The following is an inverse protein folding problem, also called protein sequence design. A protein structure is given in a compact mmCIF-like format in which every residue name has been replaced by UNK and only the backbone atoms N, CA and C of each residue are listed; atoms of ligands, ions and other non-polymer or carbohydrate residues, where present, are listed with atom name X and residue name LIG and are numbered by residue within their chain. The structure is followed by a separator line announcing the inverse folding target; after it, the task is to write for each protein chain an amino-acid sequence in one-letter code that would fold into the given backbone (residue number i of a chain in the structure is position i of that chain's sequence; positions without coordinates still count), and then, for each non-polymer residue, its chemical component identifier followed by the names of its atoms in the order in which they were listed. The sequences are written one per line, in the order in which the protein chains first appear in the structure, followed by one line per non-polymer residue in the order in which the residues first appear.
data_IF_287331215285
#
_entry.id   IF_287331215285
#
_cell.length_a   1.000
_cell.length_b   1.000
_cell.length_c   1.000
_cell.angle_alpha   90.00
_cell.angle_beta   90.00
_cell.angle_gamma   90.00
#
_symmetry.space_group_name_H-M   'P 1'
#
loop_
_entity.id
_entity.type
_entity.pdbx_description
1 polymer ?
#
# COMPACT_ATOMS: atom_id res chain seq x y z
N UNK A 1 17.78 11.74 23.41
CA UNK A 1 18.03 10.39 24.13
C UNK A 1 18.21 10.34 25.34
N UNK A 2 17.46 9.22 25.62
CA UNK A 2 17.65 8.55 27.57
C UNK A 2 18.73 8.59 27.62
N UNK A 3 19.16 7.91 28.74
CA UNK A 3 19.93 7.29 29.69
C UNK A 3 20.99 6.09 28.94
N UNK A 4 19.63 5.03 28.22
CA UNK A 4 19.43 3.80 27.62
C UNK A 4 20.21 3.99 26.10
N UNK A 5 19.93 5.27 25.97
CA UNK A 5 20.32 6.02 24.51
C UNK A 5 19.09 5.66 23.36
N UNK A 6 17.98 4.93 24.00
CA UNK A 6 17.14 5.42 23.01
C UNK A 6 16.51 6.48 22.83
N UNK A 7 15.61 7.06 21.73
CA UNK A 7 14.56 7.89 21.09
C UNK A 7 13.34 8.03 21.92
N UNK A 8 13.14 8.93 22.42
CA UNK A 8 11.83 9.58 23.19
C UNK A 8 10.89 9.78 22.24
N UNK A 9 9.26 9.11 22.62
CA UNK A 9 8.66 9.82 21.40
C UNK A 9 7.72 10.72 22.84
N UNK A 10 7.75 12.38 21.79
CA UNK A 10 7.01 13.38 23.35
C UNK A 10 5.31 13.20 22.78
N UNK A 11 5.38 12.20 21.41
CA UNK A 11 3.42 12.16 21.38
C UNK A 11 3.87 10.86 20.97
N UNK A 12 2.55 10.30 20.88
CA UNK A 12 2.15 8.60 20.75
C UNK A 12 2.03 8.04 18.96
N UNK A 13 2.85 7.02 19.28
CA UNK A 13 2.86 6.15 18.01
C UNK A 13 1.48 5.67 18.06
N UNK A 14 0.99 4.80 16.83
CA UNK A 14 -0.25 4.60 16.25
C UNK A 14 -0.37 3.17 16.17
N UNK A 15 0.60 2.66 16.12
CA UNK A 15 0.47 1.13 16.47
C UNK A 15 0.10 -0.16 18.01
N UNK A 16 -0.60 -0.59 17.71
CA UNK A 16 -0.77 -1.48 18.85
C UNK A 16 0.69 -2.46 19.18
N UNK A 17 1.53 -1.82 19.83
CA UNK A 17 2.65 -1.98 20.19
C UNK A 17 2.77 -2.41 21.78
N UNK A 18 3.44 -2.85 22.20
CA UNK A 18 3.61 -2.88 24.03
C UNK A 18 4.76 -1.45 24.07
N UNK A 19 4.41 -0.80 25.11
CA UNK A 19 5.34 0.20 25.20
C UNK A 19 6.61 0.37 25.30
N UNK A 20 7.45 -0.64 25.31
CA UNK A 20 8.79 -1.17 24.76
C UNK A 20 9.28 -0.91 23.61
N UNK A 21 8.29 -1.86 22.45
CA UNK A 21 8.62 -2.26 21.45
C UNK A 21 8.13 -0.59 20.50
N UNK A 22 7.43 0.55 21.00
CA UNK A 22 7.30 1.63 20.51
C UNK A 22 8.75 2.11 20.50
N UNK A 23 9.24 1.91 21.78
CA UNK A 23 10.47 2.83 22.16
C UNK A 23 11.61 2.42 21.28
N UNK A 24 11.34 0.90 20.66
CA UNK A 24 12.57 0.53 19.69
C UNK A 24 12.14 0.82 18.29
N UNK A 25 10.75 0.75 17.86
CA UNK A 25 10.49 1.15 16.86
C UNK A 25 11.01 3.04 16.26
N UNK A 26 10.45 3.65 17.05
CA UNK A 26 11.42 4.70 17.50
C UNK A 26 12.36 5.11 17.04
N UNK A 27 13.33 4.20 17.84
CA UNK A 27 14.57 4.31 17.57
C UNK A 27 15.27 3.94 16.55
N UNK A 28 14.75 2.77 15.82
CA UNK A 28 14.80 2.48 14.69
C UNK A 28 14.50 3.77 13.59
N UNK A 29 13.68 4.09 13.33
CA UNK A 29 12.90 5.20 12.77
C UNK A 29 13.60 6.14 12.74
N UNK A 30 14.24 6.74 13.51
CA UNK A 30 15.29 7.80 13.97
C UNK A 30 16.70 7.35 13.31
N UNK A 31 17.02 6.09 13.61
CA UNK A 31 18.06 6.08 13.05
C UNK A 31 18.67 5.86 11.25
N UNK A 32 17.14 5.65 10.88
CA UNK A 32 17.28 5.14 9.51
C UNK A 32 17.33 7.12 8.76
N UNK A 33 16.52 7.76 9.59
CA UNK A 33 16.63 8.85 9.15
C UNK A 33 17.87 9.70 9.40
N UNK A 34 18.87 10.27 10.57
CA UNK A 34 19.78 10.34 10.70
C UNK A 34 20.76 9.84 9.70
N UNK A 35 20.93 8.34 9.76
CA UNK A 35 22.24 7.88 8.86
C UNK A 35 21.75 8.08 7.13
N UNK A 36 20.57 8.50 6.71
CA UNK A 36 20.13 9.43 5.52
C UNK A 36 20.51 10.83 5.51
N UNK A 37 20.32 11.64 6.63
CA UNK A 37 21.39 12.66 6.87
C UNK A 37 22.81 13.17 7.33
N UNK A 38 23.04 11.89 7.26
CA UNK A 38 24.52 11.91 7.05
C UNK A 38 25.52 12.41 5.40
N UNK A 39 24.65 12.52 4.57
CA UNK A 39 25.07 12.63 3.47
C UNK A 39 25.70 14.37 3.39
N UNK A 40 24.08 14.99 4.33
CA UNK A 40 24.75 16.65 4.63
C UNK A 40 24.81 17.00 5.64
N UNK A 41 25.34 16.24 6.77
CA UNK A 41 26.00 16.52 7.88
C UNK A 41 26.85 15.75 8.89
N UNK A 42 27.80 15.66 8.55
CA UNK A 42 28.93 14.91 8.82
C UNK A 42 29.44 15.53 10.38
N UNK A 43 28.42 15.32 11.00
CA UNK A 43 29.51 15.75 12.53
C UNK A 43 29.61 14.84 13.41
N UNK A 44 30.45 14.41 14.15
CA UNK A 44 31.21 13.43 14.91
C UNK A 44 30.39 13.38 15.98
N UNK A 45 29.39 14.05 16.57
CA UNK A 45 28.45 13.63 17.63
C UNK A 45 27.09 12.99 16.75
N UNK A 46 26.67 12.97 15.47
CA UNK A 46 25.55 12.68 14.80
C UNK A 46 26.75 11.14 14.48
N UNK A 47 27.36 10.63 14.41
CA UNK A 47 28.27 9.22 14.48
C UNK A 47 28.26 8.93 16.00
N UNK A 48 28.28 9.26 16.75
CA UNK A 48 28.16 8.71 18.44
C UNK A 48 26.94 8.67 18.38
N UNK A 49 26.10 9.55 18.31
CA UNK A 49 24.52 8.70 18.51
C UNK A 49 23.62 8.08 17.74
N UNK A 50 24.36 7.51 16.33
CA UNK A 50 24.14 6.44 15.72
C UNK A 50 24.50 5.27 16.32
N UNK A 51 25.90 4.70 16.12
CA UNK A 51 26.52 4.13 17.20
C UNK A 51 25.98 3.51 18.84
N UNK A 52 25.02 4.35 19.66
CA UNK A 52 24.71 4.56 20.56
C UNK A 52 23.04 3.90 20.27
N UNK A 53 22.43 4.28 19.17
CA UNK A 53 21.44 3.45 18.90
C UNK A 53 21.44 2.46 18.07
N UNK A 54 22.31 2.10 17.48
CA UNK A 54 22.93 0.64 16.83
C UNK A 54 22.62 -0.39 18.19
N UNK A 55 23.54 0.09 19.21
CA UNK A 55 24.34 -0.69 20.01
C UNK A 55 22.85 -0.79 20.83
N UNK A 56 22.08 0.15 21.48
CA UNK A 56 20.89 -0.14 21.72
C UNK A 56 19.85 -1.12 20.99
N UNK A 57 19.40 -1.18 19.88
CA UNK A 57 19.01 -1.81 18.89
C UNK A 57 19.20 -3.03 19.24
N UNK A 58 20.73 -3.63 18.84
CA UNK A 58 21.06 -4.70 19.49
C UNK A 58 21.24 -5.27 20.08
N UNK A 59 21.03 -5.00 21.54
CA UNK A 59 20.65 -5.59 22.61
C UNK A 59 18.91 -5.83 22.57
N UNK A 60 18.12 -5.39 22.19
CA UNK A 60 16.26 -5.46 22.55
C UNK A 60 16.46 -6.50 20.99
N UNK A 61 17.01 -7.36 19.91
CA UNK A 61 16.36 -7.80 19.28
C UNK A 61 15.78 -9.25 20.18
N UNK A 62 16.87 -9.85 20.83
CA UNK A 62 15.81 -11.12 21.58
C UNK A 62 14.68 -10.56 21.94
N UNK A 63 14.37 -10.12 22.84
CA UNK A 63 12.99 -9.24 23.27
C UNK A 63 12.02 -8.73 22.74
N UNK A 64 12.19 -8.66 21.36
CA UNK A 64 11.12 -8.03 20.04
C UNK A 64 10.55 -9.02 19.30
N UNK A 65 8.90 -9.39 19.70
CA UNK A 65 8.27 -10.49 19.25
C UNK A 65 7.50 -9.38 18.14
N UNK A 66 6.84 -8.58 18.03
CA UNK A 66 5.96 -7.81 16.63
C UNK A 66 6.79 -8.24 15.38
N UNK A 67 6.63 -8.95 14.40
CA UNK A 67 7.63 -8.61 13.11
C UNK A 67 7.44 -7.38 12.44
N UNK A 68 6.25 -6.07 13.03
CA UNK A 68 6.67 -5.13 12.39
C UNK A 68 8.36 -4.75 13.01
N UNK A 69 8.39 -4.87 14.07
CA UNK A 69 9.32 -4.29 15.36
C UNK A 69 10.89 -4.87 14.61
N UNK A 70 10.35 -6.58 13.88
CA UNK A 70 12.17 -7.07 13.64
C UNK A 70 12.41 -6.40 12.47
N UNK A 71 10.57 -6.20 11.83
CA UNK A 71 11.30 -5.59 9.71
C UNK A 71 12.19 -4.60 9.67
N UNK A 72 11.53 -3.52 10.68
CA UNK A 72 12.36 -2.32 10.92
C UNK A 72 13.53 -1.98 11.72
N UNK A 73 13.50 -3.11 12.26
CA UNK A 73 15.47 -2.97 13.18
C UNK A 73 16.29 -3.94 12.28
N UNK A 74 15.93 -4.88 11.71
CA UNK A 74 16.57 -5.45 10.16
C UNK A 74 16.79 -4.80 9.81
N UNK A 75 16.35 -3.59 8.86
CA UNK A 75 16.27 -3.14 7.92
C UNK A 75 17.26 -1.56 8.49
N UNK A 76 17.06 -1.13 9.73
CA UNK A 76 17.88 -0.14 10.69
C UNK A 76 18.82 -0.55 10.27
N UNK A 77 19.64 -1.11 11.02
CA UNK A 77 20.13 -1.83 11.42
C UNK A 77 21.48 -2.80 9.89
N UNK A 78 21.04 -2.94 9.07
CA UNK A 78 21.62 -3.36 8.16
C UNK A 78 21.78 -1.82 7.02
N UNK A 79 20.97 -1.08 7.21
CA UNK A 79 21.34 0.08 6.78
C UNK A 79 22.44 0.63 6.88
N UNK A 80 22.98 0.89 8.27
CA UNK A 80 24.18 1.72 9.37
C UNK A 80 25.16 0.80 9.36
N UNK A 81 25.21 -0.63 9.70
CA UNK A 81 26.32 -1.28 9.23
C UNK A 81 25.96 -2.72 8.35
N UNK A 82 26.12 -2.62 7.11
CA UNK A 82 25.86 -3.53 6.28
C UNK A 82 26.86 -4.55 6.60
N UNK A 83 25.89 -5.95 6.37
CA UNK A 83 26.37 -7.14 6.76
C UNK A 83 26.37 -7.89 8.23
N UNK A 84 26.02 -7.00 9.20
CA UNK A 84 25.90 -7.10 10.52
C UNK A 84 25.23 -8.46 10.51
N UNK A 85 25.85 -9.33 12.02
CA UNK A 85 25.25 -10.23 12.49
C UNK A 85 23.39 -10.22 13.34
N UNK A 86 23.71 -9.04 13.99
CA UNK A 86 22.67 -8.42 14.54
C UNK A 86 21.43 -8.49 13.75
N UNK A 87 21.68 -7.57 12.33
CA UNK A 87 20.59 -7.53 11.19
C UNK A 87 20.63 -8.78 10.63
N UNK A 88 21.11 -9.47 10.49
CA UNK A 88 20.92 -11.08 9.97
C UNK A 88 19.84 -11.76 10.98
N UNK A 89 20.16 -11.87 12.45
CA UNK A 89 19.32 -12.25 13.31
C UNK A 89 18.00 -11.69 13.60
N UNK A 90 17.80 -10.52 13.25
CA UNK A 90 16.84 -9.58 13.09
C UNK A 90 16.03 -10.72 11.90
N UNK A 91 16.34 -10.62 10.87
CA UNK A 91 16.04 -11.25 9.86
C UNK A 91 15.44 -12.47 9.79
N UNK A 92 16.65 -13.37 10.14
CA UNK A 92 15.96 -14.82 10.78
C UNK A 92 14.81 -14.90 11.50
N UNK A 93 14.82 -13.94 12.36
CA UNK A 93 13.16 -13.82 13.37
C UNK A 93 12.58 -13.55 12.53
N UNK A 94 12.75 -12.49 11.72
CA UNK A 94 11.38 -11.69 10.78
C UNK A 94 10.53 -13.36 10.33
N UNK A 95 11.67 -14.16 9.57
CA UNK A 95 11.24 -14.78 8.54
C UNK A 95 10.39 -16.18 9.28
N UNK A 96 10.77 -16.28 10.34
CA UNK A 96 9.81 -17.28 10.99
C UNK A 96 8.21 -16.69 11.00
N UNK A 97 7.95 -15.54 11.13
CA UNK A 97 6.81 -15.14 11.02
C UNK A 97 5.89 -14.74 9.34
N UNK A 98 7.02 -15.28 8.37
CA UNK A 98 6.56 -14.93 7.42
C UNK A 98 5.54 -16.15 6.72
N UNK A 99 4.63 -15.27 5.96
CA UNK A 99 3.53 -16.20 5.05
C UNK A 99 4.00 -16.25 3.69
N UNK A 100 4.21 -17.52 3.50
CA UNK A 100 4.27 -17.35 1.85
C UNK A 100 3.40 -18.67 1.26
N UNK A 101 2.57 -18.17 0.25
CA UNK A 101 1.83 -18.44 -0.65
C UNK A 101 1.82 -18.13 -1.68
N UNK A 102 1.08 -19.29 -2.79
CA UNK A 102 1.35 -18.72 -4.54
C UNK A 102 2.72 -18.06 -4.36
N UNK A 103 4.09 -18.74 -4.47
CA UNK A 103 5.09 -17.60 -4.43
C UNK A 103 5.56 -16.35 -4.24
N UNK A 104 4.47 -15.80 -3.54
CA UNK A 104 4.94 -14.58 -2.73
C UNK A 104 5.45 -14.74 -1.22
N UNK A 105 6.03 -13.41 -0.89
CA UNK A 105 6.41 -13.03 0.43
C UNK A 105 5.89 -12.24 1.07
N UNK A 106 4.88 -12.41 2.20
CA UNK A 106 4.89 -11.28 3.05
C UNK A 106 4.54 -11.76 4.74
N UNK A 107 3.69 -10.05 5.44
CA UNK A 107 3.95 -10.24 6.79
C UNK A 107 2.91 -9.86 7.03
N UNK A 108 1.84 -11.15 7.34
CA UNK A 108 0.01 -10.52 7.97
C UNK A 108 0.57 -10.20 9.72
N UNK A 109 0.04 -8.89 10.25
CA UNK A 109 -0.37 -8.60 11.24
C UNK A 109 -1.85 -9.16 11.97
N UNK A 110 -1.46 -10.06 13.17
CA UNK A 110 -3.22 -10.61 13.80
C UNK A 110 -3.55 -11.37 12.52
N UNK A 111 -3.03 -11.94 11.90
CA UNK A 111 -4.13 -12.59 10.94
C UNK A 111 -4.84 -11.81 9.87
N UNK A 112 -4.53 -10.18 9.76
CA UNK A 112 -5.49 -9.46 9.48
C UNK A 112 -5.03 -8.86 8.17
N UNK A 113 -4.79 -8.37 7.10
CA UNK A 113 -3.94 -7.61 6.04
C UNK A 113 -4.64 -6.12 5.94
N UNK A 114 -3.58 -5.56 6.67
CA UNK A 114 -4.09 -3.93 7.48
C UNK A 114 -2.78 -3.68 6.73
N UNK A 115 -3.11 -1.96 6.69
CA UNK A 115 -1.72 -0.75 6.49
C UNK A 115 -0.64 -1.21 7.56
N UNK A 116 -0.13 -1.75 8.46
CA UNK A 116 1.09 -2.55 9.01
C UNK A 116 1.63 -3.70 8.46
N UNK A 117 1.01 -4.14 7.83
CA UNK A 117 1.27 -5.91 7.14
C UNK A 117 1.69 -5.07 5.56
N UNK A 118 1.37 -4.06 5.34
CA UNK A 118 2.30 -3.24 4.06
C UNK A 118 3.22 -2.91 4.29
N UNK A 119 3.64 -1.86 5.53
CA UNK A 119 4.65 -1.23 6.03
C UNK A 119 5.25 -2.80 6.26
N UNK A 120 5.26 -3.47 6.95
CA UNK A 120 5.97 -4.47 7.63
C UNK A 120 6.98 -5.43 6.40
N UNK A 121 6.13 -5.65 5.33
CA UNK A 121 6.36 -6.28 4.24
C UNK A 121 7.62 -5.57 3.82
N UNK A 122 6.97 -3.87 3.32
CA UNK A 122 8.03 -2.82 2.75
C UNK A 122 9.56 -2.74 3.19
N UNK A 123 9.19 -2.64 4.63
CA UNK A 123 10.69 -3.05 5.52
C UNK A 123 11.05 -4.10 5.22
N UNK A 124 10.72 -4.92 5.13
CA UNK A 124 11.33 -7.00 4.98
C UNK A 124 11.78 -6.49 3.19
N UNK A 125 11.32 -5.59 2.30
CA UNK A 125 11.86 -5.59 0.99
C UNK A 125 12.98 -4.79 0.76
N UNK A 126 12.83 -3.36 1.54
CA UNK A 126 14.41 -2.57 1.43
C UNK A 126 15.44 -3.46 2.37
N UNK A 127 15.30 -4.40 3.37
CA UNK A 127 16.22 -5.24 3.42
C UNK A 127 16.62 -6.20 2.85
N UNK A 128 16.07 -6.73 1.83
CA UNK A 128 16.39 -8.26 1.51
C UNK A 128 16.78 -6.98 -0.25
N UNK A 129 16.75 -5.79 -0.80
CA UNK A 129 17.03 -5.01 -1.42
C UNK A 129 18.79 -5.12 -1.27
N UNK A 130 18.57 -4.62 0.57
CA UNK A 130 20.23 -4.07 0.53
C UNK A 130 21.10 -5.07 0.37
N UNK A 131 21.04 -6.48 1.04
CA UNK A 131 21.71 -7.89 1.07
C UNK A 131 21.80 -8.55 0.04
N UNK A 132 21.33 -7.32 -1.17
CA UNK A 132 21.29 -8.42 -2.72
C UNK A 132 20.52 -9.70 -3.04
N UNK A 133 19.41 -10.13 -2.29
CA UNK A 133 18.67 -11.26 -2.17
C UNK A 133 17.44 -11.04 -3.17
N UNK A 134 17.95 -11.20 -4.52
CA UNK A 134 16.93 -11.00 -5.61
C UNK A 134 15.92 -11.63 -5.50
N UNK A 135 15.81 -12.84 -4.95
CA UNK A 135 15.28 -14.33 -5.56
C UNK A 135 13.94 -13.72 -4.66
N UNK A 136 14.39 -13.59 -3.35
CA UNK A 136 12.82 -13.25 -2.39
C UNK A 136 12.66 -11.68 -2.47
N UNK A 137 13.45 -10.95 -2.80
CA UNK A 137 13.00 -9.50 -3.29
C UNK A 137 12.09 -9.60 -4.22
N UNK A 138 12.23 -9.98 -5.20
CA UNK A 138 11.11 -10.26 -6.50
C UNK A 138 9.81 -10.91 -6.00
N UNK A 139 9.64 -11.66 -4.39
CA UNK A 139 8.11 -12.49 -4.36
C UNK A 139 7.74 -10.97 -3.18
N UNK A 140 8.53 -10.61 -2.72
CA UNK A 140 7.91 -9.57 -1.95
C UNK A 140 7.47 -8.29 -2.48
N UNK A 141 8.32 -8.14 -3.45
CA UNK A 141 7.99 -6.74 -4.11
C UNK A 141 6.58 -6.87 -4.95
N UNK A 142 6.29 -8.64 -5.98
CA UNK A 142 5.39 -8.90 -6.36
C UNK A 142 3.72 -8.84 -5.07
N UNK A 143 4.23 -9.13 -4.10
CA UNK A 143 3.40 -9.15 -3.66
C UNK A 143 2.72 -7.29 -3.08
N UNK A 144 3.63 -7.03 -2.74
CA UNK A 144 3.07 -5.13 -2.63
C UNK A 144 2.69 -4.67 -3.77
N UNK A 145 3.00 -5.22 -4.81
CA UNK A 145 2.78 -4.87 -6.18
C UNK A 145 0.79 -5.00 -6.34
N UNK A 146 0.55 -6.55 -6.00
CA UNK A 146 -0.39 -6.90 -6.06
C UNK A 146 -1.66 -6.29 -4.73
N UNK A 147 -1.17 -5.53 -3.78
CA UNK A 147 -1.93 -4.82 -2.83
C UNK A 147 -2.10 -3.48 -3.15
N UNK A 148 -1.81 -2.83 -4.22
CA UNK A 148 -1.83 -1.74 -4.51
C UNK A 148 -3.10 -0.98 -5.16
N UNK A 149 -3.92 -0.17 -4.42
CA UNK A 149 -4.94 0.33 -4.80
C UNK A 149 -5.10 1.52 -6.41
N UNK A 150 -6.09 1.38 -6.89
CA UNK A 150 -6.55 2.09 -7.93
C UNK A 150 -5.71 3.59 -7.75
N UNK A 151 -6.01 3.68 -6.93
CA UNK A 151 -5.05 5.56 -6.57
C UNK A 151 -3.67 5.31 -6.53
N UNK A 152 -3.36 4.42 -6.84
CA UNK A 152 -1.72 4.13 -6.52
C UNK A 152 -1.35 4.12 -5.23
N UNK A 153 -2.32 4.60 -4.47
CA UNK A 153 -1.90 4.35 -2.84
C UNK A 153 -2.19 2.75 -2.56
N UNK A 154 -2.03 2.76 -0.25
CA UNK A 154 -1.85 1.78 0.18
C UNK A 154 -3.52 1.59 1.01
N UNK A 155 -3.46 1.54 2.16
CA UNK A 155 -4.58 1.58 3.32
C UNK A 155 -4.22 2.58 4.02
N UNK A 156 -3.59 3.46 4.32
CA UNK A 156 -2.82 4.51 4.92
C UNK A 156 -1.66 5.43 3.99
N UNK A 157 -1.43 6.54 4.91
CA UNK A 157 -0.33 7.41 4.43
C UNK A 157 0.82 7.03 4.71
N UNK A 158 1.35 5.98 5.25
CA UNK A 158 2.57 5.56 6.15
C UNK A 158 2.72 4.84 5.45
N UNK A 159 2.24 3.53 4.89
CA UNK A 159 2.40 2.60 4.39
C UNK A 159 2.20 2.34 3.16
N UNK A 160 1.40 3.74 2.29
CA UNK A 160 2.05 4.15 1.15
C UNK A 160 3.68 4.53 0.87
N UNK A 161 3.51 5.89 1.68
CA UNK A 161 5.00 6.16 1.53
C UNK A 161 6.55 5.17 1.75
N UNK A 162 5.97 4.14 2.46
CA UNK A 162 7.28 2.67 2.56
C UNK A 162 7.19 2.31 1.63
N UNK A 163 5.92 1.70 1.13
CA UNK A 163 6.03 0.65 0.05
C UNK A 163 6.25 1.16 -1.06
N UNK A 164 6.04 2.72 -1.45
CA UNK A 164 6.50 3.26 -2.58
C UNK A 164 7.98 3.33 -2.89
N UNK A 165 8.47 3.65 -1.32
CA UNK A 165 9.78 3.95 -1.08
C UNK A 165 10.53 2.65 -1.72
N UNK A 166 10.01 1.46 -0.81
CA UNK A 166 10.81 0.50 -1.67
C UNK A 166 10.56 -0.47 -2.39
N UNK A 167 9.45 -0.24 -3.25
CA UNK A 167 9.04 -0.49 -4.68
C UNK A 167 9.96 -0.05 -5.61
N UNK A 168 10.40 1.35 -5.10
CA UNK A 168 11.10 2.31 -5.92
C UNK A 168 12.49 1.53 -5.85
N UNK A 169 12.84 1.47 -4.63
CA UNK A 169 14.86 1.01 -4.32
C UNK A 169 14.64 -0.73 -4.98
N UNK A 170 14.04 -1.19 -5.25
CA UNK A 170 13.46 -2.63 -6.11
C UNK A 170 14.26 -2.12 -7.42
N UNK A 171 13.37 -1.62 -8.10
CA UNK A 171 12.85 -0.99 -9.50
C UNK A 171 14.31 -0.54 -9.83
N UNK A 172 14.96 0.29 -8.98
CA UNK A 172 16.07 1.18 -8.98
C UNK A 172 17.66 0.06 -9.19
N UNK A 173 17.02 -1.31 -8.69
CA UNK A 173 18.06 -1.97 -8.71
C UNK A 173 18.45 -3.35 -9.38
N UNK A 174 16.87 -3.68 -9.68
CA UNK A 174 16.67 -4.74 -10.21
C UNK A 174 16.98 -4.41 -11.89
N UNK A 175 17.24 -6.00 -12.69
CA UNK A 175 18.10 -5.54 -13.91
C UNK A 175 16.59 -5.10 -14.66
N UNK A 176 16.61 -4.24 -15.63
CA UNK A 176 15.88 -3.33 -16.61
C UNK A 176 15.36 -4.72 -17.27
N UNK A 177 14.16 -5.88 -17.76
CA UNK A 177 14.07 -6.51 -18.14
C UNK A 177 13.45 -5.53 -19.80
N UNK A 178 13.79 -6.47 -21.20
CA UNK A 178 13.16 -6.33 -22.07
C UNK A 178 11.34 -6.16 -22.07
N UNK A 179 10.52 -4.88 -21.76
CA UNK A 179 9.30 -5.07 -21.24
C UNK A 179 8.28 -5.01 -22.72
N UNK A 180 8.06 -6.38 -23.25
CA UNK A 180 7.14 -6.52 -24.12
C UNK A 180 6.02 -7.83 -24.04
N UNK A 181 4.53 -7.13 -23.59
CA UNK A 181 3.72 -7.78 -22.89
C UNK A 181 2.24 -8.03 -23.75
N UNK A 182 2.02 -8.57 -24.94
CA UNK A 182 0.95 -8.83 -25.34
C UNK A 182 -0.47 -9.94 -24.47
N UNK A 183 -1.30 -8.63 -23.99
CA UNK A 183 -2.58 -9.44 -23.16
C UNK A 183 -3.63 -9.06 -23.95
N UNK A 184 -4.19 -10.21 -23.99
CA UNK A 184 -5.83 -10.56 -24.74
C UNK A 184 -7.26 -10.90 -23.62
N UNK A 185 -7.26 -9.72 -23.59
CA UNK A 185 -8.68 -10.59 -22.78
C UNK A 185 -10.16 -10.57 -23.56
N UNK A 186 -10.68 -11.53 -23.28
CA UNK A 186 -12.05 -11.81 -23.98
C UNK A 186 -13.14 -11.92 -23.43
N UNK A 187 -14.50 -11.29 -23.32
CA UNK A 187 -15.67 -11.15 -22.69
C UNK A 187 -16.18 -12.26 -22.84
N UNK A 188 -16.90 -13.17 -22.82
CA UNK A 188 -17.85 -14.29 -22.52
C UNK A 188 -19.12 -13.83 -21.94
N UNK A 189 -19.47 -12.47 -22.43
CA UNK A 189 -20.96 -13.06 -22.59
C UNK A 189 -22.19 -13.50 -22.84
N UNK A 190 -22.91 -14.29 -21.88
CA UNK A 190 -23.70 -14.93 -22.49
C UNK A 190 -25.18 -14.61 -23.16
N UNK A 191 -25.38 -13.30 -23.67
CA UNK A 191 -26.52 -13.06 -24.40
C UNK A 191 -26.51 -13.41 -25.64
N UNK A 192 -27.23 -13.30 -26.61
CA UNK A 192 -27.38 -14.18 -27.95
C UNK A 192 -26.59 -13.36 -28.49
N UNK A 193 -27.15 -12.05 -28.78
CA UNK A 193 -26.54 -10.91 -29.59
C UNK A 193 -25.51 -9.63 -29.69
N UNK A 194 -24.66 -9.34 -28.51
CA UNK A 194 -23.45 -8.86 -28.48
C UNK A 194 -22.51 -10.05 -28.96
N UNK A 195 -21.60 -9.47 -29.73
CA UNK A 195 -20.43 -9.81 -30.32
C UNK A 195 -19.03 -9.97 -28.89
N UNK A 196 -18.74 -10.83 -29.17
CA UNK A 196 -17.43 -11.44 -27.91
C UNK A 196 -16.46 -10.12 -28.26
N UNK A 197 -16.70 -9.43 -27.13
CA UNK A 197 -15.70 -8.04 -26.79
C UNK A 197 -13.71 -8.95 -27.08
N UNK A 198 -13.27 -8.55 -27.85
CA UNK A 198 -11.95 -8.49 -27.72
C UNK A 198 -10.96 -7.54 -27.29
N UNK A 199 -10.48 -7.42 -26.16
CA UNK A 199 -9.62 -6.40 -25.80
C UNK A 199 -7.92 -6.68 -26.14
N UNK A 200 -7.74 -6.29 -26.81
CA UNK A 200 -6.23 -6.58 -26.99
C UNK A 200 -5.16 -5.34 -26.56
N UNK A 201 -4.37 -5.28 -25.76
CA UNK A 201 -3.34 -4.38 -25.15
C UNK A 201 -2.15 -5.20 -25.37
N UNK A 202 -1.18 -4.22 -25.80
CA UNK A 202 0.54 -4.56 -26.30
C UNK A 202 0.90 -3.41 -25.26
N UNK A 203 1.40 -3.65 -24.45
CA UNK A 203 2.58 -2.61 -23.49
C UNK A 203 3.88 -3.24 -24.00
N UNK A 204 4.85 -1.81 -24.25
CA UNK A 204 6.07 -2.30 -24.65
C UNK A 204 6.48 -0.49 -24.06
N UNK A 205 7.84 -0.83 -23.85
CA UNK A 205 8.90 0.60 -22.70
C UNK A 205 8.38 1.74 -23.44
N UNK A 206 7.95 2.30 -24.91
CA UNK A 206 7.63 3.58 -25.54
C UNK A 206 5.58 4.00 -24.23
N UNK A 207 4.67 2.80 -25.00
CA UNK A 207 3.55 2.98 -23.67
C UNK A 207 3.54 2.68 -22.34
N UNK A 208 4.73 2.33 -21.81
CA UNK A 208 4.73 1.36 -20.43
C UNK A 208 3.68 2.69 -19.44
N UNK A 209 4.10 4.39 -19.69
CA UNK A 209 3.25 5.09 -18.93
C UNK A 209 2.11 5.38 -19.10
N UNK A 210 1.26 5.26 -20.35
CA UNK A 210 0.27 5.19 -20.31
C UNK A 210 -0.78 3.92 -20.25
N UNK A 211 -1.98 4.94 -19.07
CA UNK A 211 -2.92 3.88 -18.12
C UNK A 211 -3.91 3.92 -19.90
N UNK A 212 -3.88 2.26 -19.88
CA UNK A 212 -4.58 1.03 -20.80
C UNK A 212 -5.27 1.19 -20.02
N UNK A 213 -6.63 1.69 -20.72
CA UNK A 213 -7.82 0.68 -19.71
C UNK A 213 -9.51 0.18 -20.50
N UNK A 214 -9.87 -0.13 -20.52
CA UNK A 214 -11.45 -0.72 -20.56
C UNK A 214 -12.40 -0.82 -20.43
N UNK A 215 -14.11 -0.41 -20.72
CA UNK A 215 -14.96 -0.87 -20.11
C UNK A 215 -15.66 -2.18 -19.90
N UNK A 216 -15.81 -2.99 -19.28
CA UNK A 216 -16.52 -4.16 -19.47
C UNK A 216 -17.38 -4.05 -19.04
N UNK A 217 -18.48 -4.80 -19.87
CA UNK A 217 -20.09 -4.95 -19.93
C UNK A 217 -20.20 -6.08 -17.99
N UNK A 218 -21.45 -5.90 -17.02
CA UNK A 218 -21.35 -6.08 -15.97
C UNK A 218 -22.18 -7.81 -16.17
N UNK A 219 -21.56 -8.99 -15.89
CA UNK A 219 -22.66 -9.98 -15.85
C UNK A 219 -21.80 -11.08 -16.48
N UNK A 220 -20.96 -11.08 -17.43
CA UNK A 220 -20.28 -12.52 -18.19
C UNK A 220 -18.88 -12.52 -17.42
N UNK A 221 -18.85 -14.08 -18.26
CA UNK A 221 -17.56 -14.60 -17.95
C UNK A 221 -15.98 -13.61 -18.31
N UNK A 222 -15.49 -13.17 -17.48
CA UNK A 222 -13.94 -12.57 -17.99
C UNK A 222 -12.82 -13.49 -18.46
N UNK A 223 -12.35 -14.03 -19.33
CA UNK A 223 -11.23 -14.83 -19.56
C UNK A 223 -10.28 -14.03 -19.86
N UNK A 224 -9.23 -13.49 -18.99
CA UNK A 224 -8.18 -12.95 -19.55
C UNK A 224 -7.08 -14.43 -19.92
N UNK A 225 -6.13 -14.11 -21.03
CA UNK A 225 -5.51 -14.84 -21.97
C UNK A 225 -3.76 -13.78 -22.02
N UNK A 226 -3.27 -14.15 -21.09
CA UNK A 226 -1.63 -13.67 -21.55
C UNK A 226 -1.14 -14.04 -22.51
N UNK A 227 -0.54 -13.40 -23.16
CA UNK A 227 0.45 -14.11 -24.27
C UNK A 227 1.55 -14.79 -24.25
N UNK A 228 1.76 -15.63 -24.77
CA UNK A 228 2.80 -16.84 -24.25
C UNK A 228 4.38 -16.62 -24.84
N UNK A 229 4.48 -15.41 -25.74
CA UNK A 229 5.32 -14.55 -26.77
C UNK A 229 5.89 -13.32 -26.04
N UNK A 230 5.64 -12.97 -24.25
CA UNK A 230 5.55 -11.90 -24.32
C UNK A 230 6.98 -11.84 -22.94
N UNK A 231 8.13 -10.64 -22.63
CA UNK A 231 9.05 -10.77 -21.87
C UNK A 231 8.44 -9.36 -20.87
N UNK A 232 8.45 -9.22 -19.50
CA UNK A 232 8.74 -8.15 -18.74
C UNK A 232 7.30 -8.44 -17.67
N UNK A 233 7.45 -7.64 -16.85
CA UNK A 233 6.23 -7.44 -15.43
C UNK A 233 5.48 -6.68 -15.79
N UNK A 234 4.20 -6.87 -15.59
CA UNK A 234 2.60 -6.04 -15.99
C UNK A 234 2.06 -6.40 -14.52
N UNK A 235 1.50 -5.14 -14.06
CA UNK A 235 0.40 -5.20 -13.05
C UNK A 235 -1.05 -5.23 -14.03
N UNK A 236 -2.38 -5.96 -13.48
CA UNK A 236 -3.33 -5.90 -14.26
C UNK A 236 -4.34 -5.60 -13.00
N UNK A 237 -5.09 -4.71 -13.08
CA UNK A 237 -6.20 -4.43 -12.09
C UNK A 237 -7.62 -4.17 -12.18
N UNK A 238 -8.51 -4.74 -11.62
CA UNK A 238 -10.01 -4.60 -11.45
C UNK A 238 -10.39 -3.53 -10.64
N UNK A 239 -11.44 -2.77 -11.31
CA UNK A 239 -11.72 -2.04 -10.64
C UNK A 239 -13.35 -1.80 -10.77
N UNK A 240 -14.52 -2.26 -9.14
CA UNK A 240 -15.48 -2.28 -9.56
C UNK A 240 -16.06 -1.48 -8.85
N UNK A 241 -16.85 -0.75 -9.41
CA UNK A 241 -17.84 0.34 -8.36
C UNK A 241 -19.43 0.50 -8.55
N UNK A 242 -20.01 0.29 -7.47
CA UNK A 242 -21.10 0.17 -6.98
C UNK A 242 -22.04 0.49 -5.93
N UNK A 243 -22.77 0.56 -5.75
CA UNK A 243 -23.81 1.55 -4.71
C UNK A 243 -24.17 0.32 -3.86
N UNK A 244 -24.05 0.05 -2.75
CA UNK A 244 -24.34 -0.80 -1.67
C UNK A 244 -25.63 -0.48 -1.08
N UNK A 245 -26.16 -1.48 -0.68
CA UNK A 245 -27.27 -1.04 0.52
C UNK A 245 -26.57 -1.60 1.59
N UNK A 246 -26.56 -0.65 2.84
CA UNK A 246 -26.28 -1.00 4.12
C UNK A 246 -26.27 -2.20 4.75
N UNK A 247 -25.65 -2.98 4.49
CA UNK A 247 -25.73 -4.64 5.01
C UNK A 247 -25.18 -4.90 6.12
N UNK A 248 -25.79 -4.50 7.37
CA UNK A 248 -25.40 -5.23 8.77
C UNK A 248 -24.37 -4.41 9.38
N UNK A 249 -24.05 -4.84 10.80
CA UNK A 249 -23.35 -3.52 11.93
C UNK A 249 -21.47 -4.20 10.89
N UNK A 250 -21.52 -3.03 10.10
CA UNK A 250 -19.91 -3.01 10.37
C UNK A 250 -19.37 -2.63 11.65
N UNK A 251 -18.53 -3.32 12.01
CA UNK A 251 -17.44 -3.05 13.12
C UNK A 251 -17.15 -2.32 13.34
N UNK A 252 -17.78 -1.10 13.84
CA UNK A 252 -17.85 0.90 13.74
C UNK A 252 -16.69 0.84 15.01
N UNK A 253 -15.38 1.58 14.60
CA UNK A 253 -14.33 1.51 15.10
C UNK A 253 -14.73 2.81 16.32
N UNK A 254 -15.26 3.55 15.85
CA UNK A 254 -16.44 5.10 17.08
C UNK A 254 -17.42 4.47 17.15
N UNK A 255 -18.48 5.09 18.00
CA UNK A 255 -19.28 5.76 18.57
C UNK A 255 -19.96 6.81 18.21
N UNK A 256 -20.50 6.79 16.70
CA UNK A 256 -21.11 8.07 16.33
C UNK A 256 -22.44 8.44 16.63
N UNK A 257 -23.09 9.06 17.28
CA UNK A 257 -24.41 9.85 17.07
C UNK A 257 -24.64 10.99 16.98
N UNK A 258 -25.41 11.16 16.03
CA UNK A 258 -25.87 11.90 15.01
C UNK A 258 -27.01 12.88 15.69
N UNK A 259 -27.25 14.05 15.89
CA UNK A 259 -28.72 14.31 16.61
C UNK A 259 -28.68 15.86 15.35
N UNK A 260 -30.02 15.67 14.61
CA UNK A 260 -30.21 16.76 13.85
C UNK A 260 -31.66 17.06 14.70
N UNK A 261 -30.75 19.13 14.90
CA UNK A 261 -31.62 19.85 15.48
C UNK A 261 -32.39 20.72 14.06
N UNK A 262 -34.06 20.50 14.50
CA UNK A 262 -34.87 21.44 13.36
C UNK A 262 -34.32 22.72 14.00
N UNK A 263 -33.97 23.91 12.95
CA UNK A 263 -33.55 25.16 12.71
C UNK A 263 -35.37 25.59 13.22
N UNK A 264 -36.07 25.85 14.13
CA UNK A 264 -37.46 26.85 14.06
C UNK A 264 -37.17 28.25 13.34
N UNK A 265 -37.32 28.41 11.70
CA UNK A 265 -37.37 29.72 11.32
C UNK A 265 -38.18 29.94 12.09
N UNK A 266 -38.08 31.33 12.79
CA UNK A 266 -39.10 32.49 13.12
C UNK A 266 -40.03 32.75 11.96
N UNK A 267 -41.17 32.95 12.08
CA UNK A 267 -42.33 33.02 10.95
C UNK A 267 -41.82 33.85 9.79
N UNK A 268 -41.69 33.24 8.45
CA UNK A 268 -41.89 33.77 7.18
C UNK A 268 -43.30 33.92 6.65
N UNK A 269 -43.98 34.57 6.62
CA UNK A 269 -45.62 34.08 6.34
C UNK A 269 -45.03 33.21 4.91
N UNK A 270 -45.86 32.10 4.48
CA UNK A 270 -45.73 31.01 3.62
C UNK A 270 -46.70 30.80 3.33
N UNK A 271 -47.00 31.17 1.90
CA UNK A 271 -47.86 30.81 0.68
C UNK A 271 -47.98 29.34 0.42
N UNK A 272 -49.13 28.87 0.37
CA UNK A 272 -49.63 27.29 -0.10
C UNK A 272 -49.22 27.06 -1.26
N UNK A 273 -47.97 27.45 -2.00
CA UNK A 273 -47.60 26.88 -2.96
C UNK A 273 -46.18 26.12 -2.89
N UNK A 274 -45.00 26.64 -1.82
CA UNK A 274 -43.83 26.64 -1.57
C UNK A 274 -43.75 24.66 -1.10
N UNK A 275 -45.11 24.31 -0.62
CA UNK A 275 -44.65 22.73 0.44
C UNK A 275 -45.02 22.03 -0.50
N UNK A 276 -46.08 22.03 -1.61
CA UNK A 276 -45.97 20.67 -2.19
C UNK A 276 -44.55 20.49 -3.68
N UNK A 277 -43.93 21.66 -3.70
CA UNK A 277 -42.79 21.45 -4.53
C UNK A 277 -41.60 20.81 -3.75
N UNK A 278 -41.40 21.05 -2.64
CA UNK A 278 -40.41 20.72 -2.32
C UNK A 278 -40.02 18.88 -2.19
N UNK A 279 -41.62 18.37 -1.09
CA UNK A 279 -42.17 16.81 -1.30
C UNK A 279 -42.18 16.29 -2.57
N UNK A 280 -42.16 17.06 -4.15
CA UNK A 280 -42.29 16.37 -5.08
C UNK A 280 -40.70 16.16 -5.51
N UNK A 281 -40.07 17.07 -5.23
CA UNK A 281 -38.52 16.90 -5.48
C UNK A 281 -38.13 16.44 -4.76
N UNK A 282 -38.40 15.74 -3.50
CA UNK A 282 -37.61 14.65 -2.69
C UNK A 282 -38.36 13.12 -3.01
N UNK A 283 -39.63 13.09 -3.83
CA UNK A 283 -40.26 12.16 -4.38
C UNK A 283 -39.33 12.13 -6.07
N UNK A 284 -39.25 12.44 -6.68
CA UNK A 284 -38.52 12.69 -7.98
C UNK A 284 -36.64 12.40 -7.57
N UNK A 285 -36.08 12.75 -6.62
CA UNK A 285 -35.17 12.37 -6.45
C UNK A 285 -34.59 11.15 -6.05
N UNK A 286 -36.02 10.42 -5.10
CA UNK A 286 -36.00 8.71 -4.87
C UNK A 286 -36.68 7.83 -6.23
N UNK A 287 -36.94 8.51 -7.05
CA UNK A 287 -37.79 7.45 -7.73
C UNK A 287 -36.74 7.72 -9.22
N UNK A 288 -35.52 7.93 -9.39
CA UNK A 288 -34.41 7.96 -10.61
C UNK A 288 -33.38 7.17 -10.02
N UNK A 289 -33.50 6.41 -9.16
CA UNK A 289 -32.68 5.33 -8.98
C UNK A 289 -32.61 4.14 -9.60
N UNK A 290 -32.80 4.20 -11.11
CA UNK A 290 -32.77 2.68 -11.85
C UNK A 290 -31.68 2.91 -12.77
N UNK A 291 -30.46 2.49 -11.87
CA UNK A 291 -29.37 1.52 -12.51
C UNK A 291 -28.08 1.34 -11.67
N UNK A 292 -28.44 0.28 -10.96
CA UNK A 292 -27.18 -0.40 -10.00
C UNK A 292 -26.02 -0.13 -10.88
N UNK A 293 -24.76 0.06 -10.87
CA UNK A 293 -23.61 -0.37 -10.99
C UNK A 293 -22.87 0.35 -12.37
N UNK A 294 -21.92 1.11 -12.51
CA UNK A 294 -21.47 2.29 -13.68
C UNK A 294 -20.83 1.21 -14.33
N UNK A 295 -19.71 0.91 -13.69
CA UNK A 295 -18.88 0.39 -15.03
C UNK A 295 -17.91 -0.58 -14.09
N UNK A 296 -17.17 -1.47 -14.99
CA UNK A 296 -16.18 -2.56 -14.56
C UNK A 296 -14.73 -1.43 -15.44
N UNK A 297 -13.83 -0.98 -14.42
CA UNK A 297 -13.02 -0.62 -15.50
C UNK A 297 -11.37 -1.29 -15.23
N UNK A 298 -11.04 -1.95 -16.60
CA UNK A 298 -10.34 -2.62 -16.55
C UNK A 298 -9.19 -1.62 -16.88
N UNK A 299 -7.63 -1.74 -16.28
CA UNK A 299 -6.69 -1.29 -16.12
C UNK A 299 -5.41 -1.96 -16.04
N UNK A 300 -4.98 -1.69 -16.88
CA UNK A 300 -3.20 -2.09 -17.16
C UNK A 300 -2.39 -1.15 -17.08
N UNK A 301 -1.15 -1.39 -15.87
CA UNK A 301 -0.12 -0.49 -15.66
C UNK A 301 1.37 -0.99 -16.03
N UNK A 302 2.25 -1.04 -16.20
CA UNK A 302 3.59 -1.51 -15.90
C UNK A 302 3.77 -1.45 -14.37
N UNK A 303 4.67 -1.96 -14.14
CA UNK A 303 5.22 -2.01 -12.40
C UNK A 303 6.24 -0.45 -11.96
N UNK A 304 6.01 0.67 -12.95
CA UNK A 304 7.39 1.23 -13.21
C UNK A 304 7.14 2.85 -11.54
N UNK A 305 8.27 2.25 -10.55
CA UNK A 305 8.38 3.09 -9.90
C UNK A 305 9.28 4.16 -10.34
N UNK A 306 9.47 4.10 -11.39
CA UNK A 306 11.37 4.92 -11.47
C UNK A 306 10.92 6.19 -11.99
N UNK A 307 10.24 6.55 -12.16
CA UNK A 307 9.56 7.95 -12.85
C UNK A 307 9.31 9.23 -11.37
N UNK A 308 9.44 8.45 -10.55
CA UNK A 308 8.56 9.61 -9.75
C UNK A 308 10.12 10.96 -8.73
N UNK A 309 11.17 10.10 -9.21
CA UNK A 309 12.60 11.02 -9.08
C UNK A 309 12.84 11.63 -10.04
N UNK A 310 12.23 11.76 -11.10
CA UNK A 310 12.83 12.72 -11.74
C UNK A 310 12.68 14.41 -12.06
N UNK A 311 10.99 14.75 -11.07
CA UNK A 311 10.94 15.79 -10.07
C UNK A 311 11.61 16.15 -9.29
N UNK A 312 12.12 14.92 -8.19
CA UNK A 312 12.89 15.40 -6.71
C UNK A 312 14.59 15.90 -7.04
N UNK A 313 15.07 15.49 -8.56
CA UNK A 313 16.50 15.85 -7.89
C UNK A 313 16.56 17.03 -9.03
N UNK A 314 15.56 17.95 -9.47
CA UNK A 314 16.07 19.45 -10.31
C UNK A 314 15.60 20.23 -9.08
#
# INVERSE_FOLDING_TARGET
MNGDCSFLLVYSLRARLAKQEKTDVLTAFVAIALHQSTEFCKHQILQHSLNQAVNFLKGRIPNIQSPYTLAIVAYALELIQPGSESARNAAQRLYTYADIKDDVIYWALDGKMAAGSIETTSYALMYTVLIKDWHNSKKIASWLASKRQYAGGFFSTQDTTTALNALTDYEMQAADPELDLHISITDQFTDVEQRKIHHIFDIKKKNAVDVQGSEIPLGGNLIVTVGHHGNGLGTLSFQRSYNAFETGPEEKAYKMSVTVKKKEEEGFPMGRIGWFDARQRAKRSAGEAFNNIYSITLIIRQALFSYYLLCQRR
#
